data_IF_373300392709
#
_entry.id   IF_373300392709
#
_cell.length_a   1.000
_cell.length_b   1.000
_cell.length_c   1.000
_cell.angle_alpha   90.00
_cell.angle_beta   90.00
_cell.angle_gamma   90.00
#
_symmetry.space_group_name_H-M   'P 1'
#
loop_
_entity.id
_entity.type
_entity.pdbx_description
1 polymer ?
#
# COMPACT_ATOMS: atom_id res chain seq x y z
N UNK A 1 17.69 -9.98 -8.71
CA UNK A 1 17.08 -8.50 -8.93
C UNK A 1 16.34 -8.71 -7.87
N UNK A 2 16.34 -7.17 -7.48
CA UNK A 2 14.79 -6.71 -6.81
C UNK A 2 13.69 -6.47 -7.68
N UNK A 3 12.84 -6.75 -7.01
CA UNK A 3 11.62 -6.43 -7.60
C UNK A 3 11.01 -4.76 -7.98
N UNK A 4 11.55 -4.10 -6.73
CA UNK A 4 11.89 -2.43 -6.29
C UNK A 4 12.69 -2.20 -5.39
N UNK A 5 13.68 -1.19 -6.62
CA UNK A 5 14.73 -0.30 -6.02
C UNK A 5 14.38 0.83 -5.69
N UNK A 6 14.92 1.50 -4.69
CA UNK A 6 14.29 2.62 -4.46
C UNK A 6 15.90 3.38 -3.66
N UNK A 7 16.38 4.54 -4.72
CA UNK A 7 17.72 4.86 -4.20
C UNK A 7 17.88 6.30 -4.12
N UNK A 8 18.47 6.98 -3.00
CA UNK A 8 17.89 8.10 -2.49
C UNK A 8 16.69 9.18 -2.56
N UNK A 9 15.88 8.41 -2.91
CA UNK A 9 14.63 9.29 -3.11
C UNK A 9 14.79 10.64 -2.28
N UNK A 10 13.95 11.50 -2.60
CA UNK A 10 14.13 12.93 -1.69
C UNK A 10 12.63 13.65 -2.55
N UNK A 11 11.99 14.41 -1.88
CA UNK A 11 10.93 15.28 -2.10
C UNK A 11 10.65 15.83 -1.09
N UNK A 12 9.82 17.29 -1.51
CA UNK A 12 10.41 18.30 -0.95
C UNK A 12 8.81 19.01 -1.43
N UNK A 13 7.97 19.38 -0.22
CA UNK A 13 6.94 20.28 -0.72
C UNK A 13 7.17 22.08 0.14
N UNK A 14 7.29 22.99 -0.75
CA UNK A 14 7.70 23.99 -0.23
C UNK A 14 9.42 24.05 0.33
N UNK A 15 9.18 24.66 1.82
CA UNK A 15 10.61 24.29 2.46
C UNK A 15 10.54 23.38 3.42
N UNK A 16 9.33 22.39 3.04
CA UNK A 16 9.44 20.94 3.46
C UNK A 16 9.80 20.04 3.24
N UNK A 17 11.03 19.66 3.57
CA UNK A 17 11.53 18.12 3.14
C UNK A 17 11.10 16.57 3.41
N UNK A 18 10.50 16.39 3.31
CA UNK A 18 9.23 15.57 3.75
C UNK A 18 10.34 13.87 3.15
N UNK A 19 10.90 13.46 2.39
CA UNK A 19 11.47 12.71 1.95
C UNK A 19 13.17 13.29 1.52
N UNK A 20 14.26 12.69 2.11
CA UNK A 20 15.22 12.84 2.19
C UNK A 20 16.85 12.34 2.16
N UNK A 21 16.79 11.27 1.02
CA UNK A 21 17.57 10.12 0.55
C UNK A 21 16.67 8.74 1.18
N UNK A 22 15.81 7.99 0.48
CA UNK A 22 15.21 6.69 1.00
C UNK A 22 15.56 5.77 0.44
N UNK A 23 16.38 4.46 0.45
CA UNK A 23 16.54 3.34 0.05
C UNK A 23 15.91 2.21 1.20
N UNK A 24 15.71 1.42 -0.37
CA UNK A 24 15.32 0.32 -0.07
C UNK A 24 15.26 -1.05 -0.98
N UNK A 25 14.64 -2.15 -0.83
CA UNK A 25 14.56 -2.94 -2.02
C UNK A 25 13.62 -3.71 -1.29
N UNK A 26 13.03 -4.42 -2.44
CA UNK A 26 12.02 -5.12 -2.27
C UNK A 26 12.22 -6.69 -3.46
N UNK A 27 12.44 -7.92 -2.77
CA UNK A 27 12.83 -8.87 -3.67
C UNK A 27 11.39 -9.21 -4.05
N UNK A 28 11.39 -10.05 -5.08
CA UNK A 28 10.38 -10.57 -5.87
C UNK A 28 9.24 -11.36 -4.78
N UNK A 29 8.22 -11.24 -4.80
CA UNK A 29 6.90 -12.12 -3.96
C UNK A 29 7.33 -12.01 -2.65
N UNK A 30 8.06 -10.65 -2.37
CA UNK A 30 8.14 -10.08 -0.81
C UNK A 30 7.35 -9.29 -0.42
N UNK A 31 6.75 -9.29 0.89
CA UNK A 31 5.68 -8.50 1.54
C UNK A 31 6.50 -7.80 2.45
N UNK A 32 6.78 -6.32 1.98
CA UNK A 32 7.63 -5.09 2.70
C UNK A 32 6.19 -4.34 3.30
N UNK A 33 6.85 -3.96 4.71
CA UNK A 33 5.96 -2.82 5.62
C UNK A 33 6.47 -1.69 6.07
N UNK A 34 6.69 -0.69 5.65
CA UNK A 34 7.16 0.47 5.89
C UNK A 34 6.23 1.24 7.17
N UNK A 35 6.92 1.12 8.23
CA UNK A 35 6.53 1.60 9.76
C UNK A 35 7.22 3.27 9.76
N UNK A 36 6.55 3.78 10.44
CA UNK A 36 6.56 4.89 11.27
C UNK A 36 5.71 5.52 11.79
N UNK A 37 5.54 6.98 12.25
CA UNK A 37 4.81 7.95 12.82
C UNK A 37 4.09 8.92 10.99
N UNK A 38 3.32 9.53 11.84
CA UNK A 38 2.03 10.46 10.95
C UNK A 38 3.19 11.33 10.48
N UNK A 39 2.97 11.83 9.16
CA UNK A 39 3.64 12.75 9.03
C UNK A 39 5.28 12.49 8.30
N UNK A 40 5.98 10.92 8.71
CA UNK A 40 7.20 10.78 8.02
C UNK A 40 7.60 10.52 6.54
N UNK A 41 6.54 11.03 5.71
CA UNK A 41 6.76 10.90 4.41
C UNK A 41 6.48 9.10 3.84
N UNK A 42 5.46 8.13 4.74
CA UNK A 42 5.56 6.87 3.92
C UNK A 42 4.56 6.69 2.92
N UNK A 43 3.07 7.64 2.65
CA UNK A 43 2.76 7.71 1.73
C UNK A 43 3.09 8.83 0.47
N UNK A 44 4.18 9.29 0.86
CA UNK A 44 5.13 10.07 -0.41
C UNK A 44 5.58 8.97 -1.04
N UNK A 45 6.48 8.26 -0.13
CA UNK A 45 7.07 7.28 -0.93
C UNK A 45 6.38 6.33 -1.94
N UNK A 46 4.93 5.99 -1.27
CA UNK A 46 4.02 5.19 -2.08
C UNK A 46 3.62 5.78 -3.41
N UNK A 47 3.37 7.11 -3.13
CA UNK A 47 3.13 8.08 -4.35
C UNK A 47 4.22 8.48 -5.32
N UNK A 48 5.21 8.24 -4.77
CA UNK A 48 6.22 8.43 -5.82
C UNK A 48 6.63 7.28 -6.59
N UNK A 49 6.30 5.70 -5.56
CA UNK A 49 6.92 4.75 -7.08
C UNK A 49 5.88 4.38 -7.86
N UNK A 50 4.63 4.89 -7.39
CA UNK A 50 3.43 4.88 -8.22
C UNK A 50 3.34 5.95 -9.11
N UNK A 51 4.66 6.75 -9.24
CA UNK A 51 4.66 8.26 -9.99
C UNK A 51 3.45 9.12 -10.14
N UNK A 52 2.19 8.77 -8.96
CA UNK A 52 1.29 10.34 -9.01
C UNK A 52 2.17 11.32 -8.47
N UNK A 53 3.51 11.33 -7.80
CA UNK A 53 4.42 12.29 -7.45
C UNK A 53 6.11 11.87 -8.04
N UNK A 54 6.06 13.36 -9.04
CA UNK A 54 7.59 12.83 -9.34
C UNK A 54 8.44 13.47 -8.05
N UNK A 55 9.92 12.95 -7.43
CA UNK A 55 10.83 12.99 -7.08
C UNK A 55 11.10 14.03 -7.59
N UNK A 56 12.10 15.04 -6.50
CA UNK A 56 12.88 16.07 -6.67
C UNK A 56 14.75 15.28 -7.13
N UNK A 57 14.89 13.89 -6.74
CA UNK A 57 16.04 13.61 -6.93
C UNK A 57 15.82 11.81 -6.60
N UNK A 58 16.74 11.45 -7.09
CA UNK A 58 16.81 9.62 -6.77
C UNK A 58 16.55 8.79 -7.81
N UNK A 59 16.31 7.69 -7.73
CA UNK A 59 15.66 6.79 -9.12
C UNK A 59 14.70 5.51 -8.19
N UNK A 60 13.91 5.20 -8.83
CA UNK A 60 12.91 4.12 -8.71
C UNK A 60 12.73 2.93 -10.14
N UNK A 61 13.67 1.99 -9.28
CA UNK A 61 13.46 1.07 -10.70
C UNK A 61 12.55 -0.04 -10.03
N UNK A 62 11.85 -0.18 -11.26
CA UNK A 62 11.22 -1.71 -11.17
C UNK A 62 11.35 -2.94 -12.29
N UNK A 63 12.21 -3.97 -11.86
CA UNK A 63 13.08 -4.87 -12.76
C UNK A 63 13.83 -4.30 -13.62
N UNK A 64 14.68 -3.39 -12.55
CA UNK A 64 15.83 -3.08 -13.26
C UNK A 64 15.97 -1.75 -14.30
N UNK A 65 14.45 -1.42 -14.54
CA UNK A 65 13.97 -0.35 -15.44
C UNK A 65 13.66 0.82 -14.37
N UNK A 66 14.25 2.03 -15.31
CA UNK A 66 13.76 3.21 -14.22
C UNK A 66 12.49 3.76 -14.49
N UNK A 67 11.84 3.97 -14.01
CA UNK A 67 10.59 4.42 -13.67
C UNK A 67 10.04 5.82 -13.52
N UNK A 68 11.36 6.56 -13.15
CA UNK A 68 11.16 8.22 -12.47
C UNK A 68 11.10 9.16 -13.83
N UNK A 69 9.96 9.76 -14.52
CA UNK A 69 10.00 10.65 -15.59
C UNK A 69 9.59 9.41 -16.76
N UNK A 70 8.97 8.62 -16.48
CA UNK A 70 8.29 7.85 -17.41
C UNK A 70 6.79 8.79 -17.92
N UNK A 71 6.32 8.49 -19.05
CA UNK A 71 5.14 8.81 -19.93
C UNK A 71 4.51 8.05 -20.67
N UNK A 72 3.51 8.75 -21.04
CA UNK A 72 2.24 7.68 -21.92
C UNK A 72 2.21 6.43 -21.84
N UNK A 73 2.72 5.99 -22.64
CA UNK A 73 2.40 4.34 -22.91
C UNK A 73 3.69 3.55 -22.26
N UNK A 74 4.34 4.13 -21.38
CA UNK A 74 5.17 3.27 -21.17
C UNK A 74 5.05 3.36 -19.37
N UNK A 75 4.54 4.42 -19.34
CA UNK A 75 3.94 5.27 -17.80
C UNK A 75 2.21 4.59 -17.24
N UNK A 76 1.21 4.02 -19.05
CA UNK A 76 0.46 3.21 -18.65
C UNK A 76 0.44 1.64 -18.59
N UNK A 77 2.00 1.39 -19.27
CA UNK A 77 2.21 -0.14 -19.26
C UNK A 77 2.56 -0.44 -17.76
N UNK A 78 3.17 0.06 -16.81
CA UNK A 78 3.56 0.31 -15.93
C UNK A 78 2.46 0.42 -14.55
N UNK A 79 1.77 1.26 -15.23
CA UNK A 79 0.57 1.48 -14.03
C UNK A 79 -0.38 -0.44 -14.51
N UNK A 80 -0.27 -0.45 -15.14
CA UNK A 80 -1.09 -1.57 -15.42
C UNK A 80 -0.57 -3.26 -14.33
N UNK A 81 0.54 -3.48 -13.92
CA UNK A 81 1.27 -3.93 -12.93
C UNK A 81 0.89 -3.75 -11.56
N UNK A 82 0.17 -2.43 -11.41
CA UNK A 82 0.02 -2.33 -9.94
C UNK A 82 -1.68 -2.02 -9.60
N UNK A 83 -1.54 -2.72 -8.26
CA UNK A 83 -2.73 -2.93 -7.67
C UNK A 83 -1.96 -1.88 -6.55
N UNK A 84 -3.96 -1.04 -6.10
CA UNK A 84 -3.63 0.14 -5.00
C UNK A 84 -4.67 0.13 -4.00
N UNK A 85 -4.50 -0.36 -2.70
CA UNK A 85 -5.65 -0.08 -1.54
C UNK A 85 -5.06 1.13 -1.23
N UNK A 86 -5.98 1.97 -1.01
CA UNK A 86 -5.48 3.51 -0.49
C UNK A 86 -6.46 3.15 0.68
N UNK A 87 -5.86 4.06 1.36
CA UNK A 87 -6.55 4.67 3.16
C UNK A 87 -8.24 4.55 3.16
N UNK A 88 -9.17 5.50 2.62
CA UNK A 88 -10.24 5.99 2.20
C UNK A 88 -10.61 5.12 1.61
N UNK A 89 -10.41 3.30 0.69
CA UNK A 89 -10.88 2.99 0.58
C UNK A 89 -10.74 3.46 -1.83
N UNK A 90 -11.06 4.90 -1.50
CA UNK A 90 -11.02 5.21 -2.77
C UNK A 90 -12.41 5.22 -3.54
N UNK A 91 -13.42 4.42 -3.42
CA UNK A 91 -14.12 3.85 -4.04
C UNK A 91 -15.31 5.30 -4.69
N UNK A 92 -15.60 4.83 -5.97
CA UNK A 92 -16.55 6.15 -6.96
C UNK A 92 -17.64 5.96 -6.43
N UNK A 93 -18.40 6.57 -5.75
CA UNK A 93 -19.66 7.12 -4.99
C UNK A 93 -20.92 6.43 -6.27
N UNK A 94 -20.80 7.18 -7.45
CA UNK A 94 -21.34 6.91 -8.74
C UNK A 94 -21.97 6.05 -9.24
N UNK A 95 -20.35 4.76 -8.95
CA UNK A 95 -20.53 3.60 -9.36
C UNK A 95 -21.09 2.63 -8.31
N UNK A 96 -21.59 1.51 -8.90
CA UNK A 96 -22.11 0.25 -8.72
C UNK A 96 -20.94 -0.48 -7.97
N UNK A 97 -21.14 -1.54 -6.68
CA UNK A 97 -19.71 -2.44 -6.64
C UNK A 97 -18.83 -2.86 -7.44
N UNK A 98 -19.69 -3.60 -8.07
CA UNK A 98 -19.09 -4.23 -9.54
C UNK A 98 -18.12 -3.92 -10.08
N UNK A 99 -18.64 -2.13 -10.38
CA UNK A 99 -18.26 -1.22 -11.19
C UNK A 99 -17.16 -0.93 -10.47
N UNK A 100 -16.88 -0.61 -9.58
CA UNK A 100 -16.02 0.00 -8.92
C UNK A 100 -14.63 -0.83 -8.87
N UNK A 101 -14.63 -2.39 -8.59
CA UNK A 101 -14.07 -3.61 -8.62
C UNK A 101 -13.11 -3.34 -10.51
N UNK A 102 -14.23 -3.57 -11.38
CA UNK A 102 -14.08 -3.58 -12.71
C UNK A 102 -13.09 -2.19 -13.71
N UNK A 103 -13.51 -1.13 -12.56
CA UNK A 103 -12.86 -0.31 -13.05
C UNK A 103 -11.95 -0.04 -14.09
N UNK A 104 -11.09 -0.78 -13.42
CA UNK A 104 -9.54 -0.86 -14.23
C UNK A 104 -9.69 -1.31 -15.42
N UNK A 105 -10.23 -3.06 -15.79
CA UNK A 105 -10.47 -3.29 -16.63
C UNK A 105 -10.82 -2.65 -17.38
N UNK A 106 -12.28 -2.11 -17.35
CA UNK A 106 -13.00 -1.26 -18.54
C UNK A 106 -12.26 -0.06 -18.67
N UNK A 107 -11.84 0.41 -17.81
CA UNK A 107 -11.45 2.05 -18.38
C UNK A 107 -10.04 2.05 -19.01
N UNK A 108 -9.28 1.39 -18.19
CA UNK A 108 -7.19 0.97 -18.66
C UNK A 108 -7.24 -0.15 -19.41
N UNK A 109 -7.69 -1.47 -19.26
CA UNK A 109 -7.38 -2.36 -20.17
C UNK A 109 -8.53 -2.99 -21.39
N UNK A 110 -9.56 -1.98 -21.22
CA UNK A 110 -10.74 -1.78 -22.45
C UNK A 110 -11.61 -3.45 -22.69
N UNK A 111 -11.35 -4.04 -21.64
CA UNK A 111 -12.00 -5.25 -21.35
C UNK A 111 -13.57 -4.80 -21.54
N UNK A 112 -14.47 -5.72 -22.49
CA UNK A 112 -16.08 -5.56 -22.24
C UNK A 112 -16.75 -5.90 -21.10
N UNK A 113 -17.84 -5.01 -20.82
CA UNK A 113 -18.33 -4.84 -19.49
C UNK A 113 -19.03 -5.93 -18.77
N UNK A 114 -19.48 -6.96 -20.13
CA UNK A 114 -20.21 -8.20 -19.14
C UNK A 114 -18.59 -9.01 -18.30
N UNK A 115 -17.99 -9.11 -19.36
CA UNK A 115 -16.23 -9.78 -19.04
C UNK A 115 -16.16 -9.40 -17.82
N UNK A 116 -16.02 -7.85 -17.77
CA UNK A 116 -15.16 -7.38 -16.53
C UNK A 116 -16.06 -7.12 -15.32
N UNK A 117 -17.57 -7.93 -15.66
CA UNK A 117 -18.61 -7.57 -14.50
C UNK A 117 -18.51 -9.26 -14.01
N UNK A 118 -18.23 -10.05 -14.70
CA UNK A 118 -17.71 -11.88 -14.29
C UNK A 118 -16.47 -11.42 -13.50
N UNK A 119 -15.43 -11.41 -13.90
CA UNK A 119 -14.41 -10.98 -13.05
C UNK A 119 -14.15 -10.17 -11.90
N UNK A 120 -15.47 -8.78 -11.87
CA UNK A 120 -15.35 -8.37 -10.63
C UNK A 120 -16.36 -9.40 -9.50
N UNK A 121 -17.09 -9.95 -9.95
CA UNK A 121 -17.57 -10.90 -9.21
C UNK A 121 -17.01 -12.37 -8.71
N UNK A 122 -15.86 -12.39 -9.28
CA UNK A 122 -15.47 -13.80 -8.46
C UNK A 122 -14.27 -12.56 -7.79
N UNK A 123 -13.57 -11.68 -7.87
CA UNK A 123 -12.75 -11.34 -6.78
C UNK A 123 -13.35 -10.66 -5.51
N UNK A 124 -14.84 -10.48 -5.69
CA UNK A 124 -15.95 -10.01 -4.61
C UNK A 124 -16.23 -11.43 -4.09
N UNK A 125 -15.87 -12.69 -4.51
CA UNK A 125 -16.07 -13.92 -3.96
C UNK A 125 -14.57 -13.96 -3.23
N UNK A 126 -13.73 -13.72 -3.99
CA UNK A 126 -12.54 -14.22 -3.14
C UNK A 126 -12.06 -13.22 -1.72
N UNK A 127 -12.99 -11.73 -1.92
CA UNK A 127 -12.86 -11.17 -0.49
C UNK A 127 -14.05 -11.75 0.50
N UNK A 128 -14.83 -12.05 0.46
CA UNK A 128 -15.39 -12.80 1.17
C UNK A 128 -16.77 -11.70 0.81
N UNK A 129 -17.45 -11.69 -0.03
CA UNK A 129 -18.15 -10.64 -0.55
C UNK A 129 -19.19 -11.41 -1.50
N UNK A 130 -20.63 -11.71 -0.79
CA UNK A 130 -21.32 -12.31 -1.72
C UNK A 130 -21.61 -11.78 -3.69
N UNK A 131 -22.80 -12.13 -4.52
CA UNK A 131 -22.85 -11.30 -5.48
C UNK A 131 -24.01 -10.56 -5.15
N UNK A 132 -24.83 -10.69 -4.20
CA UNK A 132 -25.64 -9.35 -3.76
C UNK A 132 -25.61 -8.12 -3.20
N UNK A 133 -24.09 -8.45 -2.85
CA UNK A 133 -23.30 -6.87 -3.00
C UNK A 133 -23.07 -6.38 -3.74
N UNK A 134 -22.80 -6.75 -5.16
CA UNK A 134 -22.33 -6.03 -6.42
C UNK A 134 -23.11 -5.27 -7.19
N UNK A 135 -24.30 -5.04 -6.56
CA UNK A 135 -24.99 -3.74 -6.91
C UNK A 135 -25.07 -2.65 -6.48
N UNK A 136 -24.32 -2.98 -5.23
CA UNK A 136 -24.79 -1.63 -4.14
C UNK A 136 -23.84 -0.74 -4.56
N UNK A 137 -23.81 0.43 -4.08
CA UNK A 137 -23.42 1.64 -3.80
C UNK A 137 -22.56 1.78 -2.92
N UNK A 138 -21.28 2.27 -2.78
CA UNK A 138 -20.17 2.55 -1.28
C UNK A 138 -20.92 3.16 -0.32
N UNK A 139 -21.86 4.18 -0.46
CA UNK A 139 -22.30 4.31 0.60
C UNK A 139 -23.53 3.60 1.51
N UNK A 140 -23.56 2.12 1.08
CA UNK A 140 -24.35 1.21 1.39
C UNK A 140 -23.84 0.20 2.25
N UNK A 141 -22.61 0.44 2.02
CA UNK A 141 -21.57 -0.16 3.09
C UNK A 141 -20.61 -0.04 3.99
N UNK A 142 -20.34 -0.91 5.05
CA UNK A 142 -19.78 -0.97 5.95
C UNK A 142 -17.93 -0.76 5.80
N UNK A 143 -17.72 0.14 7.03
CA UNK A 143 -16.38 0.69 6.07
C UNK A 143 -15.63 -0.65 5.91
N UNK A 144 -15.56 -1.84 6.83
CA UNK A 144 -15.02 -3.08 6.44
C UNK A 144 -15.10 -4.26 5.23
N UNK A 145 -16.91 -3.87 4.66
CA UNK A 145 -17.42 -4.50 3.15
C UNK A 145 -16.14 -3.14 2.49
N UNK A 146 -16.53 -1.95 2.64
CA UNK A 146 -15.34 -0.97 1.36
C UNK A 146 -14.03 -1.20 1.11
N UNK A 147 -13.31 -1.80 2.55
CA UNK A 147 -12.22 -2.36 2.19
C UNK A 147 -12.11 -3.40 1.24
N UNK A 148 -13.15 -4.40 1.52
CA UNK A 148 -13.01 -5.43 1.05
C UNK A 148 -13.14 -4.75 -0.40
N UNK A 149 -13.87 -4.45 -0.70
CA UNK A 149 -14.35 -4.31 -2.38
C UNK A 149 -13.32 -2.85 -3.12
N UNK A 150 -12.58 -2.53 -2.17
CA UNK A 150 -11.09 -1.88 -2.45
C UNK A 150 -10.25 -2.53 -2.74
N UNK A 151 -10.39 -3.82 -1.65
CA UNK A 151 -9.00 -5.37 -1.96
C UNK A 151 -9.31 -6.00 -3.00
N UNK A 152 -10.65 -6.08 -3.51
CA UNK A 152 -11.39 -6.59 -4.99
C UNK A 152 -10.72 -6.05 -6.04
N UNK A 153 -10.90 -4.82 -5.95
CA UNK A 153 -10.41 -3.61 -7.49
C UNK A 153 -8.99 -3.83 -7.26
N UNK A 154 -8.00 -3.89 -6.13
CA UNK A 154 -6.66 -3.90 -6.35
C UNK A 154 -6.00 -5.35 -7.21
N UNK A 155 -6.96 -5.87 -6.80
CA UNK A 155 -6.32 -7.73 -7.56
C UNK A 155 -7.30 -7.94 -8.79
N UNK A 156 -7.88 -7.36 -8.82
CA UNK A 156 -9.10 -7.67 -10.34
C UNK A 156 -8.39 -7.28 -11.85
N UNK A 157 -7.16 -6.82 -11.91
CA UNK A 157 -6.41 -6.82 -12.70
C UNK A 157 -5.05 -7.99 -12.95
N UNK A 158 -5.03 -8.81 -11.64
CA UNK A 158 -3.84 -9.77 -11.65
C UNK A 158 -3.10 -8.44 -11.76
N UNK A 159 -2.22 -7.78 -10.58
CA UNK A 159 -1.01 -6.84 -10.79
C UNK A 159 -0.21 -7.86 -10.49
N UNK A 160 0.72 -7.61 -10.83
CA UNK A 160 2.35 -8.11 -10.25
C UNK A 160 3.03 -7.51 -8.50
N UNK A 161 2.65 -6.06 -8.22
CA UNK A 161 2.98 -5.31 -6.79
C UNK A 161 1.73 -4.89 -6.71
N UNK A 162 1.69 -4.77 -4.93
CA UNK A 162 0.07 -4.65 -4.75
C UNK A 162 0.98 -3.59 -3.58
N UNK A 163 0.31 -2.47 -3.84
CA UNK A 163 0.33 -1.25 -2.43
C UNK A 163 -0.98 -1.18 -1.68
N UNK A 164 -0.33 -1.11 -0.47
CA UNK A 164 -1.62 -1.17 1.19
C UNK A 164 -1.44 0.29 1.33
N UNK A 165 -1.93 1.74 1.27
CA UNK A 165 -1.56 2.41 2.12
C UNK A 165 -2.81 2.85 3.33
N UNK A 166 -2.29 2.32 4.48
CA UNK A 166 -2.67 1.83 5.97
C UNK A 166 -4.27 1.14 5.88
N UNK A 167 -4.08 -0.20 5.23
CA UNK A 167 -5.54 -0.91 4.98
C UNK A 167 -6.46 -0.85 6.02
N UNK A 168 -6.24 -0.93 7.17
CA UNK A 168 -6.86 -1.35 8.78
C UNK A 168 -7.13 -0.43 9.29
N UNK A 169 -6.50 0.99 8.55
CA UNK A 169 -6.86 2.03 9.64
C UNK A 169 -8.56 2.98 9.95
N UNK A 170 -9.39 2.74 10.55
CA UNK A 170 -10.61 2.96 10.68
C UNK A 170 -11.72 2.09 10.53
N UNK A 171 -11.28 0.74 11.15
CA UNK A 171 -11.42 -0.64 11.44
C UNK A 171 -11.34 -1.09 12.92
N UNK A 172 -12.50 -1.63 13.58
CA UNK A 172 -12.21 -2.12 14.83
C UNK A 172 -10.96 -3.23 14.49
N UNK A 173 -10.45 -4.35 15.76
CA UNK A 173 -9.53 -5.03 15.85
C UNK A 173 -9.86 -6.21 15.13
N UNK A 174 -11.23 -6.34 15.14
CA UNK A 174 -11.82 -7.83 14.83
C UNK A 174 -11.66 -8.20 13.00
N UNK A 175 -12.19 -6.60 12.34
CA UNK A 175 -12.77 -6.25 11.26
C UNK A 175 -11.01 -6.04 10.51
N UNK A 176 -10.15 -5.35 11.32
CA UNK A 176 -8.62 -5.17 10.66
C UNK A 176 -7.92 -6.71 10.77
N UNK A 177 -7.85 -7.41 11.51
CA UNK A 177 -7.86 -8.53 11.69
C UNK A 177 -8.14 -9.93 10.10
N UNK A 178 -9.56 -9.58 9.98
CA UNK A 178 -10.15 -9.96 8.71
C UNK A 178 -9.26 -9.52 7.23
N UNK A 179 -9.28 -8.10 7.86
CA UNK A 179 -8.12 -7.64 6.45
C UNK A 179 -7.34 -8.22 6.21
N UNK A 180 -6.13 -7.99 7.59
CA UNK A 180 -4.73 -8.43 7.25
C UNK A 180 -4.78 -9.94 6.62
N UNK A 181 -5.75 -10.97 7.51
CA UNK A 181 -5.99 -12.46 6.75
C UNK A 181 -6.11 -12.19 5.14
N UNK A 182 -7.15 -11.59 4.27
CA UNK A 182 -7.00 -11.54 3.00
C UNK A 182 -6.27 -10.84 2.61
N UNK A 183 -5.36 -9.96 3.26
CA UNK A 183 -3.93 -9.32 2.04
C UNK A 183 -3.08 -10.26 2.14
N UNK A 184 -3.07 -11.59 3.30
CA UNK A 184 -1.85 -12.31 3.25
C UNK A 184 -2.01 -13.76 2.23
N UNK A 185 -3.88 -13.83 2.00
CA UNK A 185 -4.23 -14.64 1.07
C UNK A 185 -3.97 -14.35 -0.26
N UNK A 186 -4.42 -13.05 -0.83
CA UNK A 186 -4.23 -12.05 -2.01
C UNK A 186 -2.72 -12.10 -2.34
N UNK A 187 -1.58 -11.84 -1.49
CA UNK A 187 -0.51 -11.69 -1.54
C UNK A 187 0.24 -13.21 -1.90
N UNK A 188 0.22 -14.17 -0.84
CA UNK A 188 0.77 -15.46 -1.29
C UNK A 188 -0.40 -16.42 -2.42
N UNK A 189 -1.38 -16.22 -2.48
CA UNK A 189 -1.71 -16.69 -3.57
C UNK A 189 -1.98 -16.48 -4.64
N UNK A 190 -1.62 -14.99 -5.15
CA UNK A 190 -1.74 -14.68 -6.24
C UNK A 190 0.06 -14.59 -6.39
N UNK A 191 1.01 -14.85 -5.38
CA UNK A 191 2.83 -14.85 -5.77
C UNK A 191 3.21 -13.18 -6.00
N UNK A 192 2.40 -12.45 -5.64
CA UNK A 192 3.16 -11.00 -6.05
C UNK A 192 3.73 -10.44 -5.22
N UNK A 193 4.45 -9.24 -5.16
CA UNK A 193 5.12 -8.24 -4.07
C UNK A 193 4.02 -7.93 -3.65
N UNK A 194 4.24 -7.00 -2.40
CA UNK A 194 3.56 -6.06 -2.03
C UNK A 194 4.40 -5.34 -0.81
N UNK A 195 3.67 -3.87 -0.92
CA UNK A 195 4.47 -2.51 -0.70
C UNK A 195 3.31 -2.40 0.94
N UNK A 196 3.56 -2.14 1.67
CA UNK A 196 2.42 -1.67 2.80
C UNK A 196 2.85 -0.51 3.79
N UNK A 197 2.07 0.46 3.80
CA UNK A 197 2.41 1.50 4.69
C UNK A 197 1.29 1.67 5.96
N UNK A 198 2.07 1.20 7.17
CA UNK A 198 1.48 1.38 8.29
C UNK A 198 2.09 1.63 9.57
N UNK A 199 1.01 2.30 10.45
CA UNK A 199 1.71 2.49 12.12
C UNK A 199 0.98 1.48 12.86
N UNK A 200 0.28 0.73 12.28
CA UNK A 200 -0.61 -0.44 13.33
C UNK A 200 0.65 -1.81 13.44
N UNK A 201 1.28 -2.24 14.72
CA UNK A 201 2.09 -3.22 14.94
C UNK A 201 1.88 -4.45 14.31
N UNK A 202 0.24 -4.68 15.17
CA UNK A 202 -0.40 -6.14 15.15
C UNK A 202 -0.34 -6.33 13.26
N UNK A 203 -1.05 -5.80 12.59
CA UNK A 203 -1.40 -5.30 11.18
C UNK A 203 0.81 -5.76 10.44
N UNK A 204 1.15 -5.07 11.22
CA UNK A 204 2.79 -5.47 10.28
C UNK A 204 3.41 -6.83 10.83
N UNK A 205 3.10 -7.02 11.74
CA UNK A 205 3.64 -8.80 12.01
C UNK A 205 3.08 -9.66 11.06
N UNK A 206 1.63 -9.56 10.79
CA UNK A 206 1.09 -10.59 10.32
C UNK A 206 1.29 -10.41 9.08
N UNK A 207 1.79 -9.36 8.38
CA UNK A 207 1.48 -9.21 6.83
C UNK A 207 3.09 -9.08 6.77
N UNK A 208 3.60 -8.54 7.14
CA UNK A 208 5.23 -8.32 6.84
C UNK A 208 6.46 -10.06 6.76
N UNK A 209 7.11 -9.54 5.84
CA UNK A 209 7.72 -10.40 5.47
C UNK A 209 9.51 -9.97 6.06
N UNK A 210 9.52 -8.68 5.54
CA UNK A 210 10.46 -7.21 6.03
C UNK A 210 9.43 -6.40 6.34
N UNK A 211 10.74 -5.09 7.12
CA UNK A 211 10.02 -4.00 8.01
C UNK A 211 10.89 -3.23 7.45
N UNK A 212 10.72 -1.88 7.36
CA UNK A 212 11.85 -0.93 7.17
C UNK A 212 10.55 0.48 8.15
N UNK A 213 11.60 1.43 8.83
CA UNK A 213 11.00 2.25 9.58
C UNK A 213 11.72 3.56 9.21
N UNK A 214 10.44 4.22 8.53
CA UNK A 214 10.59 5.42 7.91
C UNK A 214 10.27 6.25 9.09
N UNK A 215 11.78 7.58 9.47
CA UNK A 215 12.18 8.45 10.43
C UNK A 215 12.45 9.63 9.65
N UNK A 216 11.84 11.00 9.72
CA UNK A 216 12.58 12.32 9.52
C UNK A 216 13.21 11.82 7.91
N UNK A 217 12.26 11.43 7.12
CA UNK A 217 12.55 11.32 5.77
C UNK A 217 13.47 10.29 5.39
N UNK A 218 14.41 9.34 6.46
CA UNK A 218 15.39 8.34 5.71
C UNK A 218 14.90 7.10 6.53
N UNK A 219 15.81 5.99 6.06
CA UNK A 219 14.90 4.60 6.31
C UNK A 219 16.19 4.40 7.20
N UNK A 220 15.87 4.57 8.78
CA UNK A 220 16.36 4.42 10.18
C UNK A 220 16.66 3.40 10.53
N UNK A 221 16.04 1.73 10.02
CA UNK A 221 16.11 0.45 9.99
C UNK A 221 15.33 -0.44 9.40
N UNK A 222 16.09 -1.32 8.10
CA UNK A 222 15.43 -2.54 8.59
C UNK A 222 15.53 -3.80 8.02
N UNK A 223 14.69 -5.01 8.39
CA UNK A 223 15.26 -6.43 8.57
C UNK A 223 14.16 -7.02 8.74
N UNK A 224 14.03 -8.59 8.88
CA UNK A 224 13.04 -9.71 8.84
C UNK A 224 12.00 -9.15 9.56
N UNK A 225 11.01 -9.24 9.82
CA UNK A 225 9.65 -9.05 10.41
C UNK A 225 9.90 -9.65 11.85
N UNK A 226 10.31 -10.87 11.85
CA UNK A 226 10.71 -11.42 12.99
C UNK A 226 11.65 -10.63 14.26
N UNK A 227 12.45 -9.83 13.44
CA UNK A 227 13.47 -9.31 14.48
C UNK A 227 13.26 -7.95 14.87
N UNK A 228 11.89 -7.76 14.65
CA UNK A 228 11.45 -6.26 14.66
C UNK A 228 10.82 -6.04 16.41
N UNK A 229 11.15 -6.95 17.40
CA UNK A 229 10.78 -6.77 18.62
C UNK A 229 12.66 -6.80 19.38
N UNK A 230 13.51 -6.66 18.78
CA UNK A 230 14.73 -7.07 19.01
C UNK A 230 15.88 -6.42 18.33
N UNK A 231 15.36 -5.38 17.38
CA UNK A 231 15.88 -4.34 15.82
C UNK A 231 17.55 -3.93 16.64
N UNK A 232 17.66 -4.10 17.94
CA UNK A 232 18.95 -3.11 18.71
C UNK A 232 18.51 -1.64 18.39
N UNK A 233 17.47 -1.27 17.37
CA UNK A 233 17.49 0.32 17.58
C UNK A 233 16.47 1.02 18.27
N UNK A 234 16.92 1.81 18.94
CA UNK A 234 15.94 2.59 19.78
C UNK A 234 15.25 2.93 19.02
N UNK A 235 14.86 3.95 18.10
CA UNK A 235 14.19 4.41 16.95
C UNK A 235 12.70 3.64 17.00
N UNK A 236 13.25 2.31 16.43
CA UNK A 236 11.89 0.59 16.63
C UNK A 236 11.66 0.93 17.51
N UNK A 237 12.30 0.22 18.42
CA UNK A 237 11.97 0.07 19.92
C UNK A 237 10.74 1.04 20.67
N UNK A 238 11.05 2.27 20.42
CA UNK A 238 10.29 3.11 20.93
C UNK A 238 9.08 3.30 20.00
N UNK A 239 9.21 2.92 18.46
CA UNK A 239 8.02 3.13 18.04
C UNK A 239 7.17 1.78 18.45
N UNK A 240 7.51 0.70 18.43
CA UNK A 240 6.65 -0.48 18.62
C UNK A 240 6.47 -0.81 20.06
N UNK A 241 7.28 -0.42 21.10
CA UNK A 241 6.50 -0.33 22.50
C UNK A 241 6.08 0.61 22.38
N UNK A 242 5.44 1.67 22.25
CA UNK A 242 4.54 3.34 21.88
C UNK A 242 5.08 4.00 23.44
N UNK A 243 6.72 3.74 23.50
CA UNK A 243 6.79 3.80 24.55
C UNK A 243 7.16 5.88 24.26
N UNK A 244 6.63 6.88 24.92
CA UNK A 244 6.64 8.41 24.87
C UNK A 244 8.63 8.31 25.17
N UNK A 245 8.95 8.17 25.92
CA UNK A 245 10.29 8.37 25.96
C UNK A 245 10.85 8.18 25.34
N UNK A 246 12.20 8.59 24.40
CA UNK A 246 13.06 7.76 23.35
C UNK A 246 13.38 8.75 22.58
N UNK A 247 14.36 8.70 21.29
CA UNK A 247 14.64 9.50 20.42
C UNK A 247 14.00 9.78 18.96
N UNK A 248 12.31 9.46 19.50
CA UNK A 248 11.88 10.17 18.74
C UNK A 248 11.00 11.21 19.15
N UNK A 249 11.14 12.16 19.18
CA UNK A 249 10.16 13.28 19.91
C UNK A 249 9.29 13.88 19.17
N UNK A 250 7.81 13.68 19.49
CA UNK A 250 6.82 14.40 18.91
C UNK A 250 6.39 15.93 19.28
N UNK A 251 6.30 16.59 18.44
CA UNK A 251 6.14 18.32 18.50
C UNK A 251 4.51 18.20 19.27
N UNK A 252 4.37 18.15 20.55
CA UNK A 252 3.00 18.58 21.04
C UNK A 252 3.21 20.21 20.72
N UNK A 253 2.51 20.59 19.69
CA UNK A 253 1.81 21.76 19.66
C UNK A 253 0.89 22.35 20.38
N UNK A 254 1.53 23.36 21.25
CA UNK A 254 0.53 23.76 22.48
C UNK A 254 -0.43 24.30 21.62
N UNK A 255 -2.15 23.61 21.94
CA UNK A 255 -3.19 24.27 21.56
C UNK A 255 -2.95 26.38 21.50
#
# INVERSE_FOLDING_TARGET
MPKIAVRGLQKSFAVNRVLAGVDFDVAAGESLVIIGGSGTGKSVTIKCILGLLVPDAGSIEIDGVETVGLAGRARARLMHRFGMLFQGSALFDSLAVWENVAFGLIQGRGVPRRRARDIALEKLAAVGLGAEVAALRPAQLSGGMQKRVALARAIAAEPEILFFDEPTTGLDPIMADVINRLIVQCVRGLGVTAVSITHDMVSTRKIADRVAMLHRGRIVWHGPAADIDHSGNPFVDQFVNGREAGPIHMQIRAA
#
